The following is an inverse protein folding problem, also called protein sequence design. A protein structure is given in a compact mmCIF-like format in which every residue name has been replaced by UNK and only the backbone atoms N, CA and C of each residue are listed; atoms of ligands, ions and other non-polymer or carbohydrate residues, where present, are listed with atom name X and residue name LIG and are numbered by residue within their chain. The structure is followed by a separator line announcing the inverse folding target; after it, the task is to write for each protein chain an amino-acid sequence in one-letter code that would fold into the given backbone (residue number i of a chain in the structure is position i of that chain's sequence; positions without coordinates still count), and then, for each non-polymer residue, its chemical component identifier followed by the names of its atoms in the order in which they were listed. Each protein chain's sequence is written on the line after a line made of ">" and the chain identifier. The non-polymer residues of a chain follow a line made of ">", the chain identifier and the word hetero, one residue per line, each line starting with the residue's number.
data_IF_029045823627
#
_entry.id   IF_029045823627
#
_cell.length_a   1.000
_cell.length_b   1.000
_cell.length_c   1.000
_cell.angle_alpha   90.00
_cell.angle_beta   90.00
_cell.angle_gamma   90.00
#
_symmetry.space_group_name_H-M   'P 1'
#
loop_
_entity.id
_entity.type
_entity.pdbx_description
1 polymer ?
#
# COMPACT_ATOMS: atom_id res chain seq x y z
N UNK A 1 26.17 -0.72 19.84
CA UNK A 1 25.47 0.70 20.39
C UNK A 1 24.14 0.13 19.59
N UNK A 2 23.04 0.85 20.14
CA UNK A 2 21.91 1.25 19.01
C UNK A 2 21.78 2.88 19.30
N UNK A 3 22.41 3.22 17.96
CA UNK A 3 22.06 4.53 17.86
C UNK A 3 20.79 4.70 17.77
N UNK A 4 20.20 5.58 19.17
CA UNK A 4 18.49 6.22 18.74
C UNK A 4 17.96 6.75 16.86
N UNK A 5 17.41 5.94 16.50
CA UNK A 5 16.49 6.47 15.33
C UNK A 5 16.23 7.45 15.11
N UNK A 6 16.16 8.68 15.13
CA UNK A 6 16.02 9.92 15.05
C UNK A 6 14.76 9.91 13.80
N UNK A 7 13.38 10.05 13.84
CA UNK A 7 12.62 10.96 12.31
C UNK A 7 12.70 12.46 12.69
N UNK A 8 13.46 12.68 11.57
CA UNK A 8 13.12 14.48 11.37
C UNK A 8 12.88 14.83 10.30
N UNK A 9 11.55 15.61 10.24
CA UNK A 9 10.56 16.01 9.44
C UNK A 9 11.46 17.09 8.43
N UNK A 10 11.16 17.11 6.86
CA UNK A 10 11.77 18.40 6.38
C UNK A 10 10.90 19.46 6.55
N UNK A 11 11.22 20.67 6.30
CA UNK A 11 10.95 21.80 5.98
C UNK A 11 9.52 21.81 5.34
N UNK A 12 9.58 21.10 4.39
CA UNK A 12 8.73 21.48 3.22
C UNK A 12 7.55 20.99 3.04
N UNK A 13 6.97 20.16 4.05
CA UNK A 13 6.08 19.19 4.52
C UNK A 13 4.50 19.86 4.59
N UNK A 14 3.42 19.22 3.91
CA UNK A 14 3.46 18.02 3.14
C UNK A 14 4.21 17.79 1.93
N UNK A 15 4.53 16.64 1.58
CA UNK A 15 5.18 16.64 0.46
C UNK A 15 4.06 16.07 -0.57
N UNK A 16 3.17 15.71 -0.22
CA UNK A 16 1.79 15.85 -1.41
C UNK A 16 0.85 16.80 -0.57
N UNK A 17 -0.11 17.54 -1.39
CA UNK A 17 -0.99 18.06 -0.98
C UNK A 17 -2.60 18.36 -1.71
N UNK A 18 -3.70 18.40 -1.08
CA UNK A 18 -4.74 18.86 -1.88
C UNK A 18 -4.42 20.24 -2.95
N UNK A 19 -5.04 20.11 -4.32
CA UNK A 19 -4.95 21.14 -4.96
C UNK A 19 -3.86 21.58 -5.67
N UNK A 20 -2.59 20.32 -5.74
CA UNK A 20 -1.80 20.06 -6.76
C UNK A 20 -1.74 19.16 -7.57
N UNK A 21 -1.09 19.85 -9.14
CA UNK A 21 -1.47 18.67 -9.79
C UNK A 21 -1.72 17.08 -9.48
N UNK A 22 -3.09 17.21 -10.48
CA UNK A 22 -3.10 15.49 -10.72
C UNK A 22 -3.98 15.20 -8.98
N UNK A 23 -4.29 16.34 -7.96
CA UNK A 23 -4.75 16.31 -6.57
C UNK A 23 -5.94 17.46 -6.53
N UNK A 24 -6.58 17.52 -7.47
CA UNK A 24 -7.27 18.61 -7.71
C UNK A 24 -8.88 18.15 -7.26
N UNK A 25 -9.60 19.22 -7.00
CA UNK A 25 -11.48 18.33 -6.38
C UNK A 25 -11.29 17.57 -5.26
N UNK A 26 -12.49 16.48 -5.90
CA UNK A 26 -12.48 15.42 -4.64
C UNK A 26 -11.27 14.46 -4.17
N UNK A 27 -10.36 14.57 -6.10
CA UNK A 27 -8.84 14.03 -5.98
C UNK A 27 -7.98 14.16 -5.02
N UNK A 28 -8.21 15.82 -4.14
CA UNK A 28 -7.59 16.17 -3.32
C UNK A 28 -8.00 15.85 -2.05
N UNK A 29 -9.13 15.56 -1.61
CA UNK A 29 -10.03 15.99 -0.45
C UNK A 29 -9.84 15.10 0.61
N UNK A 30 -9.10 13.50 0.35
CA UNK A 30 -8.46 12.22 0.95
C UNK A 30 -7.11 11.80 0.85
N UNK A 31 -5.84 11.93 1.27
CA UNK A 31 -5.04 11.68 1.29
C UNK A 31 -4.77 10.55 2.15
N UNK A 32 -4.75 9.36 2.43
CA UNK A 32 -4.55 8.76 3.30
C UNK A 32 -4.08 7.52 3.00
N UNK A 33 -3.43 6.66 3.86
CA UNK A 33 -2.96 5.22 4.35
C UNK A 33 -1.58 4.90 3.23
N UNK A 34 -0.80 6.54 3.42
CA UNK A 34 0.87 6.23 2.45
C UNK A 34 1.65 5.12 3.04
N UNK A 35 2.07 4.49 1.79
CA UNK A 35 3.26 3.56 1.62
C UNK A 35 4.07 4.30 0.99
N UNK A 36 5.33 4.55 1.22
CA UNK A 36 6.41 5.19 0.24
C UNK A 36 7.47 3.67 0.43
N UNK A 37 7.94 3.52 -1.13
CA UNK A 37 9.30 2.75 -1.24
C UNK A 37 10.38 3.13 -1.93
N UNK A 38 11.58 3.22 -2.03
CA UNK A 38 12.68 3.33 -2.87
C UNK A 38 12.07 2.35 -4.26
N UNK A 39 12.15 2.73 -5.22
CA UNK A 39 12.10 1.81 -6.81
C UNK A 39 12.85 0.44 -6.57
N UNK A 40 13.38 -0.46 -6.45
CA UNK A 40 14.26 -0.99 -7.21
C UNK A 40 14.66 -1.03 -8.23
N UNK A 41 16.35 -1.58 -8.35
CA UNK A 41 17.06 -1.39 -9.50
C UNK A 41 16.00 -2.17 -11.10
N UNK A 42 15.80 -3.26 -10.83
CA UNK A 42 15.24 -4.51 -11.31
C UNK A 42 13.74 -3.96 -12.37
N UNK A 43 13.53 -2.60 -11.59
CA UNK A 43 12.23 -2.02 -12.63
C UNK A 43 12.77 -0.88 -13.46
N UNK A 44 12.35 -1.45 -15.31
CA UNK A 44 12.89 -0.76 -16.03
C UNK A 44 12.48 0.70 -16.62
N UNK A 45 12.81 1.20 -16.57
CA UNK A 45 12.20 2.79 -16.82
C UNK A 45 11.39 3.30 -16.19
N UNK A 46 11.53 3.61 -14.71
CA UNK A 46 10.84 3.53 -13.59
C UNK A 46 10.34 5.18 -13.55
N UNK A 47 9.21 5.74 -13.33
CA UNK A 47 8.54 7.39 -13.30
C UNK A 47 9.54 7.96 -12.52
N UNK A 48 9.90 7.70 -11.39
CA UNK A 48 10.96 8.34 -10.73
C UNK A 48 11.85 7.37 -9.54
N UNK A 49 12.63 7.50 -8.76
CA UNK A 49 13.55 7.04 -7.87
C UNK A 49 12.76 6.39 -6.36
N UNK A 50 11.11 7.02 -6.04
CA UNK A 50 10.93 6.80 -4.88
C UNK A 50 8.74 6.97 -5.49
N UNK A 51 8.34 6.13 -5.30
CA UNK A 51 7.12 5.91 -5.46
C UNK A 51 6.25 5.55 -4.05
N UNK A 52 5.44 6.58 -3.83
CA UNK A 52 4.55 6.58 -2.54
C UNK A 52 3.09 6.46 -2.95
N UNK A 53 2.77 4.87 -2.29
CA UNK A 53 1.55 4.68 -2.85
C UNK A 53 0.25 5.03 -1.75
N UNK A 54 -1.37 5.19 -2.19
CA UNK A 54 -1.85 6.55 -0.84
C UNK A 54 -3.46 6.30 -1.82
N UNK A 55 -4.24 5.96 -0.74
CA UNK A 55 -5.95 6.01 -1.22
C UNK A 55 -6.81 7.06 -0.47
N UNK A 56 -7.89 7.39 -1.69
CA UNK A 56 -8.93 8.30 -0.90
C UNK A 56 -9.29 7.23 0.35
N UNK A 57 -9.79 7.05 0.93
CA UNK A 57 -10.78 6.34 1.74
C UNK A 57 -12.50 5.65 1.60
N UNK A 58 -12.76 6.54 0.56
CA UNK A 58 -14.03 6.52 -0.51
C UNK A 58 -13.76 5.97 -2.13
N UNK A 59 -12.66 5.72 -1.93
CA UNK A 59 -11.68 6.06 -3.50
C UNK A 59 -11.98 4.60 -4.39
N UNK A 60 -12.14 4.62 -5.81
CA UNK A 60 -11.84 3.27 -6.48
C UNK A 60 -10.74 2.49 -7.34
N UNK A 61 -9.77 3.25 -6.52
CA UNK A 61 -8.85 2.96 -6.70
C UNK A 61 -7.40 2.93 -5.84
N UNK A 62 -6.08 2.83 -6.03
CA UNK A 62 -5.10 3.16 -5.46
C UNK A 62 -4.08 4.05 -5.94
N UNK A 63 -4.36 5.23 -5.94
CA UNK A 63 -3.44 6.15 -6.10
C UNK A 63 -1.74 6.07 -5.89
N UNK A 64 -0.98 6.68 -6.99
CA UNK A 64 0.26 7.01 -7.02
C UNK A 64 0.89 8.52 -7.15
N UNK A 65 1.72 8.38 -6.20
CA UNK A 65 2.70 9.88 -6.42
C UNK A 65 4.23 9.02 -6.56
N UNK A 66 5.24 10.04 -7.42
CA UNK A 66 6.73 9.92 -7.78
C UNK A 66 7.41 10.51 -7.17
N UNK A 67 8.77 10.48 -7.34
CA UNK A 67 9.64 11.70 -7.13
C UNK A 67 11.63 11.18 -7.40
N UNK A 68 12.10 11.68 -7.90
CA UNK A 68 13.55 11.30 -7.67
C UNK A 68 14.38 11.57 -6.48
N UNK A 69 13.67 12.30 -5.26
CA UNK A 69 14.06 13.14 -4.06
C UNK A 69 13.07 12.68 -3.19
N UNK A 70 13.48 12.68 -2.01
CA UNK A 70 12.10 12.81 -0.87
C UNK A 70 11.77 14.02 -0.73
N UNK A 71 13.01 14.87 -1.37
CA UNK A 71 11.71 16.59 -0.97
C UNK A 71 11.10 16.93 -2.21
N UNK A 72 10.93 15.60 -3.17
CA UNK A 72 10.22 16.33 -4.25
C UNK A 72 10.94 17.16 -4.93
N UNK A 73 10.67 17.22 -6.46
CA UNK A 73 9.27 17.72 -6.78
C UNK A 73 7.85 16.42 -6.98
N UNK A 74 7.11 16.16 -6.08
CA UNK A 74 6.52 15.13 -6.51
C UNK A 74 5.46 15.20 -7.47
N UNK A 75 5.44 13.99 -8.02
CA UNK A 75 4.15 13.87 -9.20
C UNK A 75 3.24 12.70 -9.25
N UNK A 76 2.27 13.22 -9.38
CA UNK A 76 0.92 11.93 -9.40
C UNK A 76 0.44 11.90 -11.13
N UNK A 77 0.88 10.23 -10.38
CA UNK A 77 0.12 9.28 -11.40
C UNK A 77 -1.03 9.20 -12.13
N UNK A 78 -2.02 9.97 -12.55
CA UNK A 78 -3.12 9.81 -12.49
C UNK A 78 -4.39 8.78 -13.01
N UNK A 79 -3.49 7.95 -13.28
CA UNK A 79 -4.24 6.54 -14.07
C UNK A 79 -4.17 5.73 -12.70
N UNK A 80 -3.79 5.67 -11.92
CA UNK A 80 -3.88 5.07 -10.18
C UNK A 80 -2.77 3.51 -10.50
N UNK A 81 -3.21 2.88 -9.60
CA UNK A 81 -2.44 1.36 -9.66
C UNK A 81 -2.35 0.19 -9.43
N UNK A 82 -3.99 0.27 -8.91
CA UNK A 82 -5.10 -0.52 -8.67
C UNK A 82 -6.69 -0.12 -8.75
N UNK A 83 -7.07 -0.99 -9.58
CA UNK A 83 -8.43 -0.50 -9.78
C UNK A 83 -9.70 -0.91 -9.06
N UNK A 84 -10.72 -0.99 -8.30
CA UNK A 84 -11.86 -1.94 -7.58
C UNK A 84 -12.22 -2.84 -8.24
N UNK A 85 -12.61 -2.65 -9.65
CA UNK A 85 -13.35 -3.74 -10.39
C UNK A 85 -12.18 -4.71 -11.07
N UNK A 86 -11.13 -4.45 -10.67
CA UNK A 86 -9.84 -5.34 -10.96
C UNK A 86 -9.99 -6.56 -9.50
N UNK A 87 -10.75 -6.66 -8.39
CA UNK A 87 -10.79 -7.00 -6.78
C UNK A 87 -11.55 -7.50 -6.66
N UNK A 88 -11.72 -8.77 -5.78
CA UNK A 88 -13.45 -9.12 -5.17
C UNK A 88 -13.70 -8.16 -4.28
N UNK A 89 -13.25 -6.66 -4.45
CA UNK A 89 -13.68 -6.02 -3.56
C UNK A 89 -14.69 -5.59 -3.98
N UNK A 90 -15.56 -4.33 -2.94
CA UNK A 90 -17.44 -3.61 -2.73
C UNK A 90 -16.28 -2.66 -2.79
N UNK A 91 -17.60 -1.48 -3.06
CA UNK A 91 -17.53 -0.01 -2.49
C UNK A 91 -16.16 0.86 -2.34
N UNK A 92 -15.41 0.36 -1.53
CA UNK A 92 -13.77 0.68 -2.14
C UNK A 92 -12.69 0.30 -1.86
N UNK A 93 -11.40 0.75 -1.93
CA UNK A 93 -9.91 0.07 -1.45
C UNK A 93 -9.20 0.88 -1.30
N UNK A 94 -8.15 0.49 -0.80
CA UNK A 94 -7.71 1.50 0.66
C UNK A 94 -6.41 1.39 1.53
N UNK A 95 -5.91 2.17 1.91
CA UNK A 95 -4.75 1.95 3.00
C UNK A 95 -3.62 0.93 2.32
N UNK A 96 -2.97 1.48 1.38
CA UNK A 96 -2.36 0.57 0.62
C UNK A 96 -1.00 0.43 1.80
N UNK A 97 -0.20 -1.21 1.65
CA UNK A 97 1.45 -1.37 2.52
C UNK A 97 1.19 -2.07 1.86
N UNK A 98 2.80 -1.08 0.84
CA UNK A 98 3.88 -1.46 -0.17
C UNK A 98 5.33 -1.97 0.40
N UNK A 99 5.39 -3.70 -0.19
CA UNK A 99 6.58 -4.03 0.40
C UNK A 99 7.53 -4.74 -1.43
N UNK A 100 8.66 -4.30 -1.05
CA UNK A 100 9.72 -4.49 -2.23
C UNK A 100 10.00 -6.23 -1.79
N UNK A 101 9.91 -7.12 -2.91
CA UNK A 101 10.22 -8.60 -2.67
C UNK A 101 11.35 -8.87 -3.97
N UNK A 102 13.09 -8.36 -3.40
CA UNK A 102 14.30 -8.20 -4.25
C UNK A 102 13.97 -9.24 -4.72
N UNK A 103 14.45 -10.47 -3.91
CA UNK A 103 14.53 -12.16 -4.48
C UNK A 103 13.59 -12.49 -5.85
N UNK A 104 11.77 -12.36 -5.72
CA UNK A 104 11.42 -12.58 -6.53
C UNK A 104 11.00 -11.91 -7.62
N UNK A 105 11.39 -10.57 -7.37
CA UNK A 105 11.36 -8.58 -8.60
C UNK A 105 10.04 -9.10 -8.14
N UNK A 106 9.55 -8.55 -7.18
CA UNK A 106 8.10 -8.59 -7.19
C UNK A 106 7.39 -7.27 -6.14
N UNK A 107 6.49 -6.45 -6.23
CA UNK A 107 6.12 -5.47 -5.39
C UNK A 107 4.94 -6.38 -5.01
N UNK A 108 4.39 -6.07 -3.69
CA UNK A 108 3.58 -6.44 -3.01
C UNK A 108 2.93 -5.94 -2.14
N UNK A 109 1.39 -5.29 -2.58
CA UNK A 109 0.57 -4.32 -1.61
C UNK A 109 -0.12 -5.38 -1.22
N UNK A 110 -0.55 -4.81 -0.25
CA UNK A 110 -1.48 -5.47 0.96
C UNK A 110 -2.46 -3.89 1.18
N UNK A 111 -3.66 -4.31 0.88
CA UNK A 111 -4.54 -3.37 0.89
C UNK A 111 -6.12 -3.67 1.28
N UNK A 112 -6.59 -3.18 1.89
CA UNK A 112 -8.30 -3.40 2.21
C UNK A 112 -9.36 -2.58 1.08
N UNK A 113 -10.60 -3.86 1.80
CA UNK A 113 -11.90 -3.09 1.21
C UNK A 113 -13.08 -4.47 1.37
N UNK A 114 -14.19 -3.94 1.28
CA UNK A 114 -15.44 -4.98 1.28
C UNK A 114 -15.17 -6.16 0.55
N UNK A 115 -15.17 -7.24 1.30
CA UNK A 115 -15.19 -8.25 0.23
C UNK A 115 -16.64 -8.34 -0.43
N UNK A 116 -16.96 -8.64 -2.03
CA UNK A 116 -18.02 -8.65 -2.38
C UNK A 116 -18.54 -10.31 -1.77
N UNK A 117 -19.93 -10.38 -1.08
CA UNK A 117 -20.73 -11.63 -0.48
C UNK A 117 -20.57 -11.25 0.53
N UNK A 118 -19.75 -10.85 1.29
CA UNK A 118 -20.02 -10.83 3.06
C UNK A 118 -20.94 -9.77 3.35
N UNK A 119 -21.10 -9.60 4.46
CA UNK A 119 -21.71 -8.80 5.47
C UNK A 119 -21.00 -7.06 4.76
N UNK A 120 -21.86 -5.70 4.98
CA UNK A 120 -21.07 -4.34 4.56
C UNK A 120 -20.04 -3.91 5.78
N UNK A 121 -20.12 -4.78 6.89
CA UNK A 121 -18.83 -4.46 7.63
C UNK A 121 -17.67 -5.17 7.51
N UNK A 122 -17.66 -6.33 6.81
CA UNK A 122 -16.32 -6.78 7.22
C UNK A 122 -15.66 -6.76 6.19
N UNK A 123 -14.75 -5.63 6.49
CA UNK A 123 -13.58 -5.32 5.73
C UNK A 123 -11.96 -6.06 5.88
N UNK A 124 -11.54 -6.44 5.10
CA UNK A 124 -10.39 -7.26 4.82
C UNK A 124 -9.28 -7.10 4.12
N UNK A 125 -8.45 -7.33 4.93
CA UNK A 125 -6.71 -7.24 3.78
C UNK A 125 -6.94 -8.51 2.81
N UNK A 126 -6.56 -7.73 1.64
CA UNK A 126 -5.95 -9.11 0.41
C UNK A 126 -4.57 -8.45 -0.28
N UNK A 127 -4.03 -9.82 -0.98
CA UNK A 127 -2.64 -8.86 -1.37
C UNK A 127 -3.04 -8.82 -2.80
N UNK A 128 -2.20 -7.61 -3.26
CA UNK A 128 -1.86 -7.46 -5.20
C UNK A 128 -0.36 -7.66 -5.28
N UNK A 129 -0.31 -7.78 -6.68
CA UNK A 129 1.56 -8.42 -6.72
C UNK A 129 1.22 -7.72 -7.99
N UNK A 130 2.93 -7.16 -8.47
CA UNK A 130 3.04 -6.27 -9.38
C UNK A 130 4.68 -6.38 -10.13
N UNK A 131 4.86 -6.92 -11.28
CA UNK A 131 6.53 -6.46 -11.39
C UNK A 131 6.86 -4.89 -12.26
N UNK A 132 6.37 -4.48 -12.00
CA UNK A 132 6.66 -2.50 -12.18
C UNK A 132 6.00 -1.26 -11.52
N UNK A 133 5.44 -1.85 -10.53
CA UNK A 133 4.97 -1.14 -9.28
C UNK A 133 3.98 -0.18 -10.02
N UNK A 134 3.31 -0.34 -11.26
CA UNK A 134 2.69 0.36 -11.87
C UNK A 134 1.15 -0.31 -11.81
N UNK A 135 1.41 -1.32 -12.24
CA UNK A 135 0.09 -2.54 -13.08
C UNK A 135 -0.05 -3.14 -11.67
N UNK A 136 -1.08 -3.44 -10.82
CA UNK A 136 -1.41 -4.46 -9.54
C UNK A 136 -1.90 -5.67 -10.18
N UNK A 137 -2.03 -6.76 -10.16
CA UNK A 137 -3.02 -7.86 -9.82
C UNK A 137 -3.59 -8.45 -8.42
N UNK A 138 -4.57 -8.13 -7.78
CA UNK A 138 -5.52 -8.30 -6.82
C UNK A 138 -5.28 -10.00 -6.95
N UNK A 139 -5.02 -10.50 -5.64
CA UNK A 139 -5.35 -12.21 -5.34
C UNK A 139 -6.63 -12.19 -4.96
N UNK A 140 -7.00 -13.47 -5.27
CA UNK A 140 -8.49 -13.76 -4.43
C UNK A 140 -8.37 -13.87 -2.67
N UNK A 141 -7.60 -14.44 -2.21
CA UNK A 141 -7.73 -14.94 -1.08
C UNK A 141 -7.54 -13.50 -0.04
N UNK A 142 -8.29 -14.10 1.02
CA UNK A 142 -9.06 -12.77 2.39
C UNK A 142 -7.55 -13.38 3.51
N UNK A 143 -6.90 -12.29 3.56
CA UNK A 143 -5.62 -12.42 4.28
C UNK A 143 -5.81 -12.27 5.97
N UNK A 144 -6.93 -11.43 6.18
CA UNK A 144 -7.25 -11.13 7.60
C UNK A 144 -7.96 -9.82 7.51
N UNK A 145 -8.30 -9.59 9.02
CA UNK A 145 -8.90 -8.29 9.20
C UNK A 145 -8.23 -7.08 8.66
N UNK A 146 -8.63 -5.65 8.43
CA UNK A 146 -8.36 -4.77 7.26
C UNK A 146 -7.63 -4.47 8.11
N UNK A 147 -6.51 -3.02 7.60
CA UNK A 147 -5.46 -2.33 7.77
C UNK A 147 -4.45 -2.85 8.47
N UNK A 148 -3.76 -4.18 7.26
CA UNK A 148 -2.56 -4.47 7.71
C UNK A 148 -1.12 -3.34 7.60
N UNK A 149 -0.34 -3.93 8.00
CA UNK A 149 0.90 -3.20 8.49
C UNK A 149 2.10 -4.43 8.51
N UNK A 150 2.83 -4.97 7.18
CA UNK A 150 3.25 -6.07 7.25
C UNK A 150 4.82 -5.66 7.84
N UNK A 151 5.54 -6.45 8.25
CA UNK A 151 6.93 -6.14 8.29
C UNK A 151 7.40 -7.66 8.49
N UNK A 152 9.13 -7.66 8.63
CA UNK A 152 9.87 -9.13 8.43
C UNK A 152 11.05 -8.90 9.54
N UNK A 153 10.68 -10.03 10.58
CA UNK A 153 11.15 -10.46 12.17
C UNK A 153 11.98 -11.58 11.51
N UNK A 154 13.35 -11.70 11.68
CA UNK A 154 13.73 -13.03 12.40
C UNK A 154 13.57 -14.36 11.23
N UNK A 155 13.38 -13.92 10.31
CA UNK A 155 12.89 -14.77 8.48
C UNK A 155 11.28 -14.91 8.58
N UNK A 156 10.54 -14.18 9.19
CA UNK A 156 8.86 -14.19 9.52
C UNK A 156 8.58 -12.68 8.78
N UNK A 157 6.95 -13.65 8.42
CA UNK A 157 6.50 -12.06 7.96
C UNK A 157 5.41 -11.80 9.08
N UNK A 158 5.44 -10.79 9.63
CA UNK A 158 4.33 -10.72 10.58
C UNK A 158 3.17 -9.29 10.32
N UNK A 159 2.05 -9.48 10.42
CA UNK A 159 1.22 -8.50 10.28
C UNK A 159 0.70 -7.76 11.55
N UNK A 160 1.04 -6.46 11.94
CA UNK A 160 -0.13 -5.41 12.55
C UNK A 160 -1.31 -5.55 11.94
N UNK A 161 -2.51 -5.31 12.21
CA UNK A 161 -3.84 -5.44 11.74
C UNK A 161 -4.70 -4.56 12.77
N UNK A 162 -5.87 -3.91 12.09
CA UNK A 162 -6.59 -3.05 12.43
C UNK A 162 -8.07 -3.63 12.97
N UNK A 163 -8.05 -4.34 14.08
CA UNK A 163 -9.17 -5.11 14.60
C UNK A 163 -9.83 -4.34 16.28
N UNK A 164 -10.99 -4.63 16.48
CA UNK A 164 -11.46 -3.81 17.90
C UNK A 164 -10.77 -4.19 19.31
N UNK A 165 -9.50 -5.61 18.72
CA UNK A 165 -8.87 -6.08 19.89
C UNK A 165 -7.78 -5.57 19.63
N UNK A 166 -6.93 -4.96 19.06
CA UNK A 166 -5.43 -4.83 18.89
C UNK A 166 -4.29 -6.19 18.63
N UNK A 167 -5.18 -7.22 17.60
CA UNK A 167 -4.38 -8.53 17.53
C UNK A 167 -3.18 -8.44 16.95
N UNK A 168 -2.32 -8.71 17.42
CA UNK A 168 -0.71 -9.02 16.81
C UNK A 168 -1.40 -10.27 15.85
N UNK A 169 -1.02 -10.65 14.79
CA UNK A 169 -1.68 -11.60 13.83
C UNK A 169 -0.27 -12.47 13.43
N UNK A 170 -0.13 -13.25 14.59
CA UNK A 170 1.82 -13.85 14.40
C UNK A 170 1.10 -15.31 13.27
N UNK A 171 2.32 -15.63 12.55
CA UNK A 171 1.85 -16.61 11.59
C UNK A 171 2.53 -17.96 12.20
N UNK A 172 1.82 -18.58 13.09
CA UNK A 172 1.50 -20.12 12.61
C UNK A 172 0.58 -20.15 11.97
N UNK A 173 0.68 -21.63 11.51
CA UNK A 173 -0.60 -21.95 10.19
C UNK A 173 -1.64 -22.39 10.80
N UNK A 174 -2.78 -21.33 10.87
CA UNK A 174 -3.98 -21.72 11.17
C UNK A 174 -5.34 -20.90 9.89
N UNK A 175 -5.30 -21.75 8.86
CA UNK A 175 -5.12 -21.50 7.58
C UNK A 175 -5.01 -20.40 6.94
N UNK A 176 -3.53 -20.96 5.98
CA UNK A 176 -3.75 -20.80 4.81
C UNK A 176 -3.14 -19.46 4.11
N UNK A 177 -1.58 -18.95 5.17
CA UNK A 177 -1.27 -18.11 3.86
C UNK A 177 0.45 -17.76 4.38
N UNK A 178 0.94 -18.93 3.44
CA UNK A 178 2.03 -19.01 3.25
C UNK A 178 3.04 -17.81 2.31
N UNK A 179 3.40 -16.81 2.94
CA UNK A 179 3.61 -15.54 1.72
C UNK A 179 5.02 -16.11 1.85
N UNK A 180 5.48 -17.15 0.57
CA UNK A 180 6.48 -17.48 -0.13
C UNK A 180 7.34 -16.37 -0.45
N UNK A 181 8.63 -16.82 0.11
CA UNK A 181 10.04 -16.30 -0.40
C UNK A 181 9.50 -16.62 -1.92
#
# INVERSE_FOLDING_TARGET
>A
MKFPIKAVRFPINPIIKPGMPGLEDDRGTNINGPSLIRVPDWIENPLGRYYLYFAHHLGKYIRLAYADSLEGEWKIYEQGTLHLDETACSDHIASPDVHVDNEAKEIRMYFHGYYQGRHKYDQVTMLAKSQDGLHFTALPEILGPYYFRVFQHNGFHYAIANNWYGTVMNNRPIAGIVLRS
#
